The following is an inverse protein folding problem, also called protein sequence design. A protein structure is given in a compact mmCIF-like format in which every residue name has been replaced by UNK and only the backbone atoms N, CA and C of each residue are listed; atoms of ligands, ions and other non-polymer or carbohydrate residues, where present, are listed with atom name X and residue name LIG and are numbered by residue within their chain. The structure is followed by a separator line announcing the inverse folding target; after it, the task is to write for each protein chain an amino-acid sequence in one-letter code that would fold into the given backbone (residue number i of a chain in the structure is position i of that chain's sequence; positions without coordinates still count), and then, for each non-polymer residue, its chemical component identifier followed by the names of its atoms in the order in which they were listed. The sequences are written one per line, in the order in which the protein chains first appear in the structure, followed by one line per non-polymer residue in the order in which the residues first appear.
data_IF_785517013840
#
_entry.id   IF_785517013840
#
_cell.length_a   1.000
_cell.length_b   1.000
_cell.length_c   1.000
_cell.angle_alpha   90.00
_cell.angle_beta   90.00
_cell.angle_gamma   90.00
#
_symmetry.space_group_name_H-M   'P 1'
#
loop_
_entity.id
_entity.type
_entity.pdbx_description
1 polymer ?
#
# COMPACT_ATOMS: atom_id res chain seq x y z
N UNK A 1 -18.44 -0.64 -22.58
CA UNK A 1 -17.65 -0.83 -23.86
C UNK A 1 -17.51 -1.69 -25.05
N UNK A 2 -16.76 -1.89 -26.25
CA UNK A 2 -16.93 -2.60 -27.33
C UNK A 2 -15.39 -3.26 -26.68
N UNK A 3 -15.06 -4.35 -25.78
CA UNK A 3 -14.06 -5.25 -25.42
C UNK A 3 -13.93 -6.38 -26.04
N UNK A 4 -14.44 -6.70 -27.25
CA UNK A 4 -14.30 -7.23 -27.66
C UNK A 4 -13.38 -7.09 -29.13
N UNK A 5 -12.48 -8.01 -29.98
CA UNK A 5 -11.65 -8.05 -30.82
C UNK A 5 -11.61 -7.15 -32.17
N UNK A 6 -11.12 -5.78 -32.31
CA UNK A 6 -11.97 -5.03 -33.32
C UNK A 6 -12.49 -4.15 -32.42
N UNK A 7 -12.73 -4.12 -30.93
CA UNK A 7 -13.30 -3.07 -30.31
C UNK A 7 -11.94 -2.05 -30.10
N UNK A 8 -12.70 -0.96 -30.04
CA UNK A 8 -12.17 0.75 -30.00
C UNK A 8 -12.49 0.86 -28.82
N UNK A 9 -11.75 1.26 -27.59
CA UNK A 9 -12.06 1.70 -26.55
C UNK A 9 -11.77 3.38 -26.23
N UNK A 10 -12.76 3.83 -26.22
CA UNK A 10 -12.22 5.20 -26.20
C UNK A 10 -11.84 5.95 -24.96
N UNK A 11 -11.05 6.56 -24.54
CA UNK A 11 -10.48 6.97 -23.87
C UNK A 11 -9.98 8.64 -23.72
N UNK A 12 -10.24 9.37 -21.93
CA UNK A 12 -10.29 10.96 -22.46
C UNK A 12 -8.85 11.14 -22.17
N UNK A 13 -8.73 12.06 -23.27
CA UNK A 13 -6.89 12.32 -23.51
C UNK A 13 -6.03 13.28 -22.76
N UNK A 14 -7.34 14.26 -21.89
CA UNK A 14 -6.64 15.21 -20.82
C UNK A 14 -6.26 13.84 -19.71
N UNK A 15 -6.22 13.00 -19.64
CA UNK A 15 -5.76 12.23 -18.59
C UNK A 15 -4.44 12.28 -18.05
N UNK A 16 -3.85 12.93 -17.22
CA UNK A 16 -2.76 12.97 -16.97
C UNK A 16 -2.07 12.41 -16.12
N UNK A 17 -3.04 11.37 -14.84
CA UNK A 17 -2.29 10.50 -14.32
C UNK A 17 -3.36 9.31 -14.36
N UNK A 18 -2.91 8.06 -13.89
CA UNK A 18 -3.51 7.08 -13.54
C UNK A 18 -3.06 6.64 -11.91
N UNK A 19 -4.12 6.84 -11.25
CA UNK A 19 -3.71 6.21 -9.76
C UNK A 19 -4.48 5.35 -9.11
N UNK A 20 -3.34 3.88 -8.93
CA UNK A 20 -4.08 2.68 -8.52
C UNK A 20 -3.99 2.28 -7.15
N UNK A 21 -5.26 1.97 -6.54
CA UNK A 21 -5.15 1.42 -4.80
C UNK A 21 -6.17 0.36 -4.61
N UNK A 22 -6.64 0.15 -3.94
CA UNK A 22 -6.95 -1.01 -3.44
C UNK A 22 -8.71 -1.18 -3.71
N UNK A 23 -9.42 -2.16 -4.89
CA UNK A 23 -10.29 -1.54 -5.58
C UNK A 23 -11.57 -2.95 -5.54
N UNK A 24 -12.18 -3.32 -5.39
CA UNK A 24 -13.08 -4.69 -4.61
C UNK A 24 -13.52 -4.91 -5.94
N UNK A 25 -13.89 -3.89 -6.62
CA UNK A 25 -14.63 -4.25 -7.94
C UNK A 25 -13.55 -4.09 -9.41
N UNK A 26 -13.09 -3.99 -9.34
CA UNK A 26 -11.48 -4.22 -10.05
C UNK A 26 -11.81 -5.17 -11.20
N UNK A 27 -12.17 -4.25 -12.74
CA UNK A 27 -12.35 -5.60 -13.85
C UNK A 27 -11.66 -5.45 -15.00
N UNK A 28 -11.71 -6.40 -16.08
CA UNK A 28 -11.25 -5.89 -17.17
C UNK A 28 -10.89 -4.43 -17.53
N UNK A 29 -12.32 -3.75 -17.81
CA UNK A 29 -12.38 -2.48 -18.46
C UNK A 29 -11.10 -1.70 -17.91
N UNK A 30 -11.60 -1.78 -16.49
CA UNK A 30 -10.70 -0.75 -15.44
C UNK A 30 -9.20 -1.07 -15.87
N UNK A 31 -8.68 -2.18 -15.97
CA UNK A 31 -7.50 -2.29 -16.18
C UNK A 31 -6.70 -1.96 -17.47
N UNK A 32 -7.81 -2.32 -18.82
CA UNK A 32 -7.80 -1.79 -19.86
C UNK A 32 -7.78 -0.43 -20.14
N UNK A 33 -8.68 0.16 -19.51
CA UNK A 33 -8.80 2.03 -19.61
C UNK A 33 -7.24 2.09 -19.10
N UNK A 34 -6.97 2.35 -17.91
CA UNK A 34 -5.82 2.40 -16.89
C UNK A 34 -5.10 2.29 -18.06
N UNK A 35 -4.44 1.30 -18.26
CA UNK A 35 -3.36 0.89 -19.65
C UNK A 35 -3.28 1.72 -20.47
N UNK A 36 -4.41 1.78 -21.65
CA UNK A 36 -4.57 3.05 -22.55
C UNK A 36 -4.16 4.65 -22.28
N UNK A 37 -4.58 4.85 -21.29
CA UNK A 37 -3.92 6.66 -20.72
C UNK A 37 -2.96 6.22 -20.50
N UNK A 38 -1.91 5.35 -19.58
CA UNK A 38 -0.66 5.24 -19.33
C UNK A 38 0.24 5.10 -20.55
N UNK A 39 -0.24 4.66 -21.86
CA UNK A 39 0.62 3.96 -22.87
C UNK A 39 -0.17 5.41 -24.19
N UNK A 40 -1.09 5.62 -23.96
CA UNK A 40 -1.38 6.52 -25.38
C UNK A 40 -0.96 8.15 -24.81
N UNK A 41 -1.58 8.64 -23.61
CA UNK A 41 -1.41 9.89 -23.52
C UNK A 41 -0.10 10.66 -22.98
N UNK A 42 -0.03 11.54 -23.54
CA UNK A 42 1.91 11.57 -23.42
C UNK A 42 1.97 13.02 -22.28
N UNK A 43 2.75 12.11 -21.09
CA UNK A 43 3.49 12.23 -19.58
C UNK A 43 2.44 11.76 -19.20
N UNK A 44 1.55 10.75 -19.17
CA UNK A 44 0.46 10.07 -18.08
C UNK A 44 1.35 9.28 -16.94
N UNK A 45 0.80 9.91 -16.04
CA UNK A 45 1.48 9.48 -14.57
C UNK A 45 1.04 7.86 -14.51
N UNK A 46 2.19 7.07 -13.93
CA UNK A 46 1.03 5.82 -13.21
C UNK A 46 1.78 6.00 -11.79
N UNK A 47 0.62 6.36 -10.83
CA UNK A 47 0.84 6.17 -9.47
C UNK A 47 0.36 5.15 -8.70
N UNK A 48 0.78 4.57 -7.59
CA UNK A 48 0.12 3.46 -6.67
C UNK A 48 0.36 4.39 -5.44
N UNK A 49 -0.80 3.74 -4.95
CA UNK A 49 -1.19 4.18 -3.18
C UNK A 49 -0.29 3.20 -2.21
N UNK A 50 -0.10 2.03 -2.35
CA UNK A 50 1.03 1.01 -1.64
C UNK A 50 1.16 0.07 -2.98
N UNK A 51 1.41 -1.07 -2.30
CA UNK A 51 2.20 -2.41 -3.06
C UNK A 51 2.29 -3.45 -2.33
N UNK A 52 1.06 -3.79 -1.48
CA UNK A 52 0.82 -4.85 -0.40
C UNK A 52 -0.29 -5.60 -1.59
N UNK A 53 0.84 -6.68 -1.63
CA UNK A 53 -0.02 -7.82 -2.57
C UNK A 53 -1.18 -8.17 -1.74
N UNK A 54 -1.23 -8.64 -0.67
CA UNK A 54 -2.41 -9.42 -0.36
C UNK A 54 -2.80 -8.55 1.39
N UNK A 55 -3.98 -8.69 1.70
CA UNK A 55 -4.56 -8.15 3.12
C UNK A 55 -5.05 -8.65 4.21
N UNK A 56 -5.42 -9.39 5.25
CA UNK A 56 -6.24 -9.81 6.26
C UNK A 56 -7.77 -8.64 6.34
N UNK A 57 -8.29 -9.39 5.75
CA UNK A 57 -9.66 -8.30 5.47
C UNK A 57 -11.00 -9.06 6.49
N UNK A 58 -10.93 -10.33 6.94
CA UNK A 58 -11.50 -11.32 7.53
C UNK A 58 -10.96 -11.68 8.97
N UNK A 59 -12.04 -12.20 10.26
CA UNK A 59 -11.60 -13.02 11.15
C UNK A 59 -10.55 -14.49 10.62
N UNK A 60 -11.36 -14.91 9.49
CA UNK A 60 -10.84 -16.20 9.05
C UNK A 60 -9.47 -15.95 8.71
N UNK A 61 -8.48 -17.19 8.49
CA UNK A 61 -7.31 -17.46 8.19
C UNK A 61 -6.84 -17.33 6.31
N UNK A 62 -7.69 -16.43 5.99
CA UNK A 62 -7.84 -16.25 4.30
C UNK A 62 -6.89 -14.67 4.01
N UNK A 63 -5.83 -15.05 3.30
CA UNK A 63 -5.26 -14.13 2.47
C UNK A 63 -6.43 -12.99 1.48
N UNK A 64 -6.58 -12.46 1.31
CA UNK A 64 -7.21 -11.72 0.23
C UNK A 64 -6.21 -10.23 -0.81
N UNK A 65 -6.12 -10.57 -1.98
CA UNK A 65 -5.52 -9.62 -2.88
C UNK A 65 -5.99 -8.24 -2.25
N UNK A 66 -4.85 -7.48 -2.31
CA UNK A 66 -4.89 -6.04 -1.76
C UNK A 66 -4.20 -5.60 -3.11
N UNK A 67 -4.11 -4.01 -2.75
CA UNK A 67 -3.92 -2.63 -4.23
C UNK A 67 -2.56 -3.03 -4.35
N UNK A 68 -1.59 -3.88 -4.29
CA UNK A 68 -0.31 -3.95 -4.93
C UNK A 68 -0.68 -5.21 -6.05
N UNK A 69 -2.09 -5.79 -6.01
CA UNK A 69 -2.12 -7.22 -6.98
C UNK A 69 -3.27 -6.53 -8.26
N UNK A 70 -3.81 -5.13 -7.75
CA UNK A 70 -3.84 -4.65 -8.41
C UNK A 70 -3.15 -3.89 -8.99
N UNK A 71 -1.99 -3.11 -8.73
CA UNK A 71 -1.31 -2.37 -9.62
C UNK A 71 0.01 -3.65 -10.27
N UNK A 72 0.04 -4.25 -9.56
CA UNK A 72 0.52 -5.73 -10.43
C UNK A 72 -0.22 -6.21 -11.89
N UNK A 73 -1.22 -6.05 -11.73
CA UNK A 73 -2.35 -5.87 -12.76
C UNK A 73 -1.89 -5.07 -14.16
N UNK A 74 -1.64 -3.85 -13.44
CA UNK A 74 -1.81 -2.56 -14.55
C UNK A 74 0.12 -2.93 -15.03
N UNK A 75 0.67 -3.28 -13.86
CA UNK A 75 2.77 -2.91 -14.27
C UNK A 75 2.78 -4.52 -15.64
N UNK A 76 1.73 -5.29 -14.90
CA UNK A 76 1.82 -6.81 -16.42
C UNK A 76 1.25 -5.92 -17.87
N UNK A 77 0.17 -5.09 -17.95
CA UNK A 77 -0.07 -4.99 -19.22
C UNK A 77 0.54 -3.37 -19.82
N UNK A 78 1.35 -2.56 -18.51
CA UNK A 78 1.79 -2.02 -18.96
C UNK A 78 3.31 -1.84 -19.21
N UNK A 79 4.33 -2.56 -18.95
CA UNK A 79 5.48 -3.06 -18.39
C UNK A 79 6.07 -1.32 -17.86
N UNK A 80 5.37 -0.93 -17.17
CA UNK A 80 5.52 0.68 -16.39
C UNK A 80 5.95 0.24 -15.09
N UNK A 81 6.63 0.36 -13.89
CA UNK A 81 6.55 0.60 -12.80
C UNK A 81 5.85 2.23 -12.01
N UNK A 82 5.28 1.79 -11.35
CA UNK A 82 4.42 3.27 -10.76
C UNK A 82 5.27 3.73 -9.68
N UNK A 83 4.99 5.22 -9.59
CA UNK A 83 5.66 5.84 -8.52
C UNK A 83 4.55 5.86 -7.29
N UNK A 84 5.00 4.95 -5.77
CA UNK A 84 4.59 4.89 -4.69
C UNK A 84 4.75 5.92 -3.84
N UNK A 85 3.29 6.55 -3.35
CA UNK A 85 3.15 7.36 -2.77
C UNK A 85 2.73 7.38 -1.42
N UNK A 86 2.25 6.10 -1.18
CA UNK A 86 2.31 5.76 0.40
C UNK A 86 3.15 5.18 0.87
N UNK A 87 3.10 4.14 1.86
CA UNK A 87 4.43 3.42 2.50
C UNK A 87 4.86 2.35 1.44
N UNK A 88 6.24 2.61 1.40
CA UNK A 88 6.93 3.49 2.61
C UNK A 88 7.40 4.70 2.01
N UNK A 89 6.68 5.59 1.10
CA UNK A 89 7.01 7.12 0.70
C UNK A 89 7.14 7.81 1.55
N UNK A 90 7.60 8.91 1.79
CA UNK A 90 7.26 9.53 2.81
C UNK A 90 6.55 11.10 2.91
N UNK A 91 5.98 10.58 1.65
CA UNK A 91 5.10 11.88 1.74
C UNK A 91 3.85 11.95 2.82
N UNK A 92 2.88 10.43 2.53
CA UNK A 92 2.11 10.83 3.83
C UNK A 92 2.61 11.53 5.13
N UNK A 93 3.76 11.36 5.62
CA UNK A 93 4.73 11.85 6.89
C UNK A 93 4.76 13.34 6.70
N UNK A 94 5.28 13.92 5.99
CA UNK A 94 5.51 15.42 5.81
C UNK A 94 4.11 15.83 5.72
N UNK A 95 3.10 15.22 4.71
CA UNK A 95 1.92 16.53 4.54
C UNK A 95 1.51 16.07 6.50
N UNK A 96 1.36 15.08 6.89
CA UNK A 96 1.00 15.20 7.95
C UNK A 96 1.68 15.78 9.47
N UNK A 97 3.17 16.28 9.28
CA UNK A 97 4.00 17.00 9.18
C UNK A 97 3.42 18.56 9.83
N UNK A 98 3.46 18.92 8.05
CA UNK A 98 2.98 20.18 7.34
C UNK A 98 1.80 20.67 8.01
N UNK A 99 0.64 19.95 8.23
CA UNK A 99 -0.63 19.74 8.69
C UNK A 99 -1.11 19.90 10.27
N UNK A 100 -0.59 19.19 11.03
CA UNK A 100 -0.21 19.03 12.48
C UNK A 100 0.71 19.59 13.38
N UNK A 101 1.98 19.91 12.57
CA UNK A 101 3.12 20.30 13.73
C UNK A 101 3.45 19.54 14.36
N UNK A 102 3.64 18.55 14.62
CA UNK A 102 4.29 17.01 15.25
C UNK A 102 5.77 16.66 15.46
N UNK A 103 6.80 16.57 16.02
CA UNK A 103 7.89 15.88 16.18
C UNK A 103 7.97 14.59 15.62
N UNK A 104 8.22 13.89 14.57
CA UNK A 104 8.38 12.68 14.21
C UNK A 104 8.83 11.69 15.40
N UNK A 105 9.74 12.02 15.96
CA UNK A 105 9.80 11.04 17.56
C UNK A 105 9.25 10.81 18.29
N UNK A 106 8.23 11.05 18.11
CA UNK A 106 6.61 11.48 19.63
C UNK A 106 5.79 10.72 18.32
N UNK A 107 5.56 10.05 17.28
CA UNK A 107 4.99 9.41 16.80
C UNK A 107 5.48 7.82 17.01
N UNK A 108 4.32 6.91 16.96
CA UNK A 108 4.55 5.88 16.96
C UNK A 108 3.79 5.36 15.68
N UNK A 109 4.14 4.82 14.80
CA UNK A 109 3.96 3.69 13.54
C UNK A 109 3.67 2.52 14.14
N UNK A 110 2.22 1.72 14.32
CA UNK A 110 1.66 0.79 14.58
C UNK A 110 1.35 0.27 12.79
N UNK A 111 1.63 -1.06 13.14
CA UNK A 111 1.12 -1.96 11.77
C UNK A 111 1.96 -3.11 11.85
N UNK A 112 1.24 -4.17 10.94
CA UNK A 112 1.38 -5.66 10.60
C UNK A 112 2.55 -6.28 9.78
N UNK A 113 3.08 -5.25 8.91
CA UNK A 113 4.11 -5.56 7.65
C UNK A 113 5.62 -5.04 8.29
N UNK A 114 6.59 -5.42 8.09
CA UNK A 114 7.69 -4.90 8.09
C UNK A 114 8.39 -4.28 7.13
N UNK A 115 8.34 -4.50 5.58
CA UNK A 115 8.49 -3.84 4.64
C UNK A 115 7.44 -2.72 4.31
N UNK A 116 6.56 -2.77 4.65
CA UNK A 116 5.76 -1.41 4.49
C UNK A 116 5.76 -0.40 5.99
N UNK A 117 4.86 -0.99 7.05
CA UNK A 117 4.87 -0.09 8.24
C UNK A 117 6.21 0.14 9.33
N UNK A 118 6.99 -0.92 9.07
CA UNK A 118 8.07 -0.81 10.39
C UNK A 118 9.06 -0.04 9.19
N UNK A 119 9.47 -0.40 7.68
CA UNK A 119 10.09 0.86 7.33
C UNK A 119 9.51 1.62 6.77
N UNK A 120 8.44 2.25 6.85
CA UNK A 120 7.69 3.36 6.85
C UNK A 120 8.32 4.39 8.21
N UNK A 121 7.97 3.78 9.51
CA UNK A 121 8.47 4.19 10.70
C UNK A 121 9.76 4.95 10.43
N UNK A 122 10.52 3.56 10.66
CA UNK A 122 12.18 4.16 10.59
C UNK A 122 12.99 4.64 9.70
N UNK A 123 12.43 4.30 8.23
CA UNK A 123 13.05 5.61 7.69
C UNK A 123 12.26 7.12 7.17
N UNK A 124 11.08 7.44 8.17
CA UNK A 124 11.06 8.67 8.47
C UNK A 124 11.34 9.21 10.03
N UNK A 125 12.16 8.79 10.66
CA UNK A 125 12.04 8.94 11.95
C UNK A 125 10.99 8.98 13.06
N UNK A 126 10.07 7.49 12.84
CA UNK A 126 9.31 7.46 13.76
C UNK A 126 9.26 6.84 14.83
N UNK A 127 8.54 6.18 16.08
CA UNK A 127 9.36 5.10 16.40
C UNK A 127 8.02 3.41 15.83
N UNK A 128 8.34 2.68 16.11
CA UNK A 128 7.76 1.03 15.34
C UNK A 128 7.02 0.61 16.56
N UNK A 129 6.39 -0.07 16.25
CA UNK A 129 5.51 -1.27 16.84
C UNK A 129 4.94 -1.97 15.75
N UNK A 130 5.52 -3.26 15.81
CA UNK A 130 4.81 -4.39 15.44
C UNK A 130 3.86 -4.89 16.29
N UNK A 131 2.65 -4.91 14.88
CA UNK A 131 1.63 -6.04 15.61
C UNK A 131 1.31 -7.22 14.93
N UNK A 132 1.52 -8.42 15.70
CA UNK A 132 1.22 -10.29 15.36
C UNK A 132 0.25 -10.34 14.64
N UNK A 133 -0.80 -9.77 14.83
CA UNK A 133 -2.57 -10.43 14.31
C UNK A 133 -2.66 -10.41 13.04
N UNK A 134 -1.87 -9.74 11.80
CA UNK A 134 -1.69 -9.60 10.64
C UNK A 134 -0.45 -10.16 9.71
N UNK A 135 0.09 -9.56 8.89
CA UNK A 135 0.81 -10.41 7.88
C UNK A 135 2.14 -10.76 8.46
N UNK A 136 2.82 -9.98 9.34
CA UNK A 136 4.16 -10.33 9.94
C UNK A 136 4.09 -11.36 11.12
N UNK A 137 4.41 -13.09 10.95
CA UNK A 137 4.22 -13.85 11.71
C UNK A 137 5.30 -13.73 12.83
N UNK A 138 5.42 -13.96 13.82
CA UNK A 138 6.68 -14.40 14.80
C UNK A 138 7.95 -15.13 14.57
N UNK A 139 7.80 -15.70 13.68
CA UNK A 139 9.05 -16.72 12.91
C UNK A 139 9.30 -15.46 12.02
N UNK A 140 8.75 -15.09 10.95
CA UNK A 140 9.19 -13.75 10.17
C UNK A 140 9.80 -12.82 10.86
N UNK A 141 9.58 -12.39 11.82
CA UNK A 141 9.77 -11.22 12.61
C UNK A 141 11.15 -11.89 12.64
N UNK A 142 11.28 -12.90 13.99
CA UNK A 142 12.57 -13.59 14.44
C UNK A 142 13.59 -14.09 13.40
N UNK A 143 13.19 -14.60 12.08
CA UNK A 143 13.96 -15.02 11.48
C UNK A 143 15.69 -14.44 11.20
N UNK A 144 16.63 -14.94 10.97
CA UNK A 144 17.87 -14.40 10.94
C UNK A 144 17.93 -13.43 9.01
N UNK A 145 17.20 -13.57 8.04
CA UNK A 145 17.18 -13.41 7.12
C UNK A 145 16.37 -12.06 7.32
N UNK A 146 15.97 -12.05 8.31
CA UNK A 146 15.11 -10.38 8.46
C UNK A 146 15.64 -8.90 8.43
N UNK A 147 15.95 -8.40 7.64
CA UNK A 147 16.61 -7.17 8.04
C UNK A 147 15.88 -5.78 8.84
N UNK A 148 14.81 -6.09 8.87
CA UNK A 148 13.66 -4.94 9.29
C UNK A 148 13.51 -4.58 10.50
N UNK A 149 13.30 -4.06 11.60
CA UNK A 149 13.19 -4.85 13.20
C UNK A 149 12.88 -3.32 13.70
N UNK A 150 11.74 -3.79 14.28
CA UNK A 150 10.70 -2.67 14.84
C UNK A 150 11.17 -2.78 16.12
N UNK A 151 10.85 -1.30 16.89
CA UNK A 151 11.33 -1.12 18.18
C UNK A 151 10.72 -2.00 19.38
N UNK A 152 9.65 -2.29 19.14
CA UNK A 152 8.41 -3.26 19.64
C UNK A 152 7.76 -3.79 19.14
N UNK A 153 7.11 -4.92 19.57
CA UNK A 153 6.13 -5.72 18.71
C UNK A 153 5.34 -6.27 20.04
N UNK A 154 4.03 -6.61 19.60
CA UNK A 154 2.84 -7.25 20.66
C UNK A 154 2.18 -7.85 19.68
N UNK A 155 1.22 -8.98 20.31
CA UNK A 155 0.30 -9.85 19.57
C UNK A 155 -0.84 -9.00 18.99
N UNK A 156 -1.13 -8.52 19.59
CA UNK A 156 -2.29 -7.22 18.84
C UNK A 156 -2.61 -5.96 19.21
N UNK A 157 -3.24 -5.34 18.55
CA UNK A 157 -3.31 -3.44 18.83
C UNK A 157 -4.29 -3.38 20.40
N UNK A 158 -4.69 -4.40 20.99
CA UNK A 158 -5.66 -4.35 21.77
C UNK A 158 -4.65 -4.37 23.41
N UNK A 159 -3.31 -4.88 23.33
CA UNK A 159 -2.18 -4.96 24.47
C UNK A 159 -1.79 -3.41 24.72
N UNK A 160 -2.26 -2.49 23.60
CA UNK A 160 -1.60 -1.45 23.95
C UNK A 160 -2.69 -0.62 25.12
N UNK A 161 -3.99 -1.06 24.97
CA UNK A 161 -4.61 0.18 25.98
C UNK A 161 -4.37 -0.90 27.07
N UNK A 162 -4.20 0.19 28.33
CA UNK A 162 -4.39 -0.20 30.16
C UNK A 162 -5.87 -1.16 29.92
N UNK A 163 -5.26 -2.24 30.73
CA UNK A 163 -6.44 -2.78 31.38
C UNK A 163 -7.36 -1.60 32.46
N UNK A 164 -8.68 -1.77 32.08
CA UNK A 164 -9.62 -0.70 32.64
C UNK A 164 -10.37 0.72 31.72
N UNK A 165 -9.65 0.74 30.52
CA UNK A 165 -9.86 1.69 29.82
C UNK A 165 -11.31 1.12 29.33
N UNK A 166 -12.45 1.57 29.49
CA UNK A 166 -13.87 1.40 28.97
C UNK A 166 -14.19 2.84 27.94
#
# INVERSE_FOLDING_TARGET
PPMGPGGRVEHDPDVGAVVVGFDRHVNYYKIQYAQLCINVNDGCEFIATNLDEVAHLTDAPQEWAAGGSMVGAIKGCTGREPTVVGKPSPLLIEYLEEKFGFERGRVCMVGDRLDTDVLFGTDNGLRTLLVLSGVTTEEMLLSLENKIRPDAYADTIKDLIPEGSN
#
